data_IF_885103062867
#
_entry.id   IF_885103062867
#
_cell.length_a   1.000
_cell.length_b   1.000
_cell.length_c   1.000
_cell.angle_alpha   90.00
_cell.angle_beta   90.00
_cell.angle_gamma   90.00
#
_symmetry.space_group_name_H-M   'P 1'
#
loop_
_entity.id
_entity.type
_entity.pdbx_description
1 polymer ?
#
# COMPACT_ATOMS: atom_id res chain seq x y z
N UNK A 1 9.64 4.14 -20.20
CA UNK A 1 8.04 3.74 -19.38
C UNK A 1 9.37 4.14 -18.16
N UNK A 2 8.70 4.83 -17.35
CA UNK A 2 9.20 5.11 -16.03
C UNK A 2 8.83 3.92 -15.08
N UNK A 3 9.52 4.10 -13.71
CA UNK A 3 9.01 2.80 -13.05
C UNK A 3 10.09 3.18 -11.57
N UNK A 4 9.21 3.50 -10.74
CA UNK A 4 9.11 3.91 -9.21
C UNK A 4 8.70 2.90 -8.08
N UNK A 5 9.57 2.89 -7.06
CA UNK A 5 9.39 1.44 -6.56
C UNK A 5 8.47 3.02 -4.71
N UNK A 6 7.48 2.01 -4.57
CA UNK A 6 6.70 2.35 -3.47
C UNK A 6 6.91 1.53 -2.32
N UNK A 7 7.13 2.08 -0.91
CA UNK A 7 7.36 1.44 -0.02
C UNK A 7 6.06 0.30 1.28
N UNK A 8 5.90 -0.44 0.96
CA UNK A 8 4.53 -1.17 1.28
C UNK A 8 4.58 -0.73 3.48
N UNK A 9 3.45 -0.79 3.90
CA UNK A 9 3.61 -0.77 4.84
C UNK A 9 3.44 -2.40 5.80
N UNK A 10 3.75 -2.67 6.84
CA UNK A 10 3.38 -3.48 7.76
C UNK A 10 1.88 -4.09 7.99
N UNK A 11 1.63 -5.18 8.08
CA UNK A 11 0.22 -5.49 8.78
C UNK A 11 0.25 -5.36 9.75
N UNK A 12 -0.90 -4.24 10.10
CA UNK A 12 -1.06 -3.73 11.40
C UNK A 12 -1.34 -5.26 12.43
N UNK A 13 -1.45 -6.15 12.33
CA UNK A 13 -1.34 -7.74 13.17
C UNK A 13 -1.43 -8.52 12.77
N UNK A 14 -0.82 -9.55 12.98
CA UNK A 14 -0.35 -11.15 12.74
C UNK A 14 -1.09 -11.65 12.54
N UNK A 15 -1.33 -12.90 11.53
CA UNK A 15 -2.69 -13.82 11.41
C UNK A 15 -2.70 -14.41 12.43
N UNK A 16 -3.87 -15.56 12.83
CA UNK A 16 -3.89 -16.50 13.99
C UNK A 16 -2.82 -17.91 13.60
N UNK A 17 -2.48 -18.45 14.40
CA UNK A 17 -1.70 -19.45 13.90
C UNK A 17 -1.64 -20.61 12.79
N UNK A 18 -1.02 -20.43 11.78
CA UNK A 18 -2.05 -21.06 10.26
C UNK A 18 -2.20 -20.29 9.31
N UNK A 19 -2.77 -19.43 10.01
CA UNK A 19 -3.72 -18.51 8.92
C UNK A 19 -2.96 -17.04 8.02
N UNK A 20 -3.27 -16.73 6.63
CA UNK A 20 -2.97 -16.10 5.60
C UNK A 20 -2.84 -14.46 6.65
N UNK A 21 -1.85 -13.69 5.99
CA UNK A 21 -2.26 -12.35 5.83
C UNK A 21 -0.97 -11.56 4.28
N UNK A 22 -2.18 -10.59 3.92
CA UNK A 22 -1.28 -10.25 2.95
C UNK A 22 -1.36 -8.77 3.26
N UNK A 23 -0.57 -7.98 1.73
CA UNK A 23 -0.84 -6.60 1.93
C UNK A 23 -0.06 -5.91 0.55
N UNK A 24 -0.59 -4.90 -0.11
CA UNK A 24 0.25 -3.82 -1.13
C UNK A 24 -0.87 -3.28 -1.68
N UNK A 25 -0.56 -2.58 -2.73
CA UNK A 25 -0.99 -1.60 -3.42
C UNK A 25 -1.91 -2.19 -3.99
N UNK A 26 -3.20 -1.47 -3.97
CA UNK A 26 -4.28 -2.07 -4.69
C UNK A 26 -5.17 -1.27 -5.66
N UNK A 27 -4.80 0.12 -5.69
CA UNK A 27 -5.41 1.07 -6.64
C UNK A 27 -4.11 2.41 -6.61
N UNK A 28 -4.13 3.30 -7.54
CA UNK A 28 -3.38 4.10 -7.87
C UNK A 28 -4.00 5.26 -8.82
N UNK A 29 -4.95 6.19 -8.35
CA UNK A 29 -5.13 7.58 -8.40
C UNK A 29 -3.98 8.73 -9.09
N UNK A 30 -3.86 9.15 -10.28
CA UNK A 30 -3.04 10.61 -10.44
C UNK A 30 -4.24 11.61 -9.79
N UNK A 31 -2.92 12.67 -9.02
CA UNK A 31 -3.34 13.86 -8.93
C UNK A 31 -2.98 14.54 -9.59
N UNK A 32 -1.80 14.66 -10.16
CA UNK A 32 -1.41 15.66 -11.16
C UNK A 32 0.03 14.43 -12.11
N UNK A 33 1.00 15.00 -12.14
CA UNK A 33 2.04 14.80 -13.04
C UNK A 33 3.06 13.71 -12.10
N UNK A 34 3.13 14.51 -10.40
CA UNK A 34 4.80 14.24 -9.67
C UNK A 34 3.64 13.51 -8.27
N UNK A 35 2.47 13.69 -8.36
CA UNK A 35 1.54 13.07 -6.90
C UNK A 35 0.31 11.93 -7.59
N UNK A 36 0.26 11.00 -6.61
CA UNK A 36 -0.81 10.16 -6.29
C UNK A 36 -1.79 9.84 -5.21
N UNK A 37 -2.76 9.43 -5.27
CA UNK A 37 -3.14 8.81 -4.45
C UNK A 37 -2.97 7.45 -4.26
N UNK A 38 -2.79 6.50 -3.34
CA UNK A 38 -2.57 5.15 -3.25
C UNK A 38 -3.36 4.30 -2.45
N UNK A 39 -3.97 3.43 -2.86
CA UNK A 39 -4.53 2.53 -1.76
C UNK A 39 -4.10 1.34 -1.57
N UNK A 40 -3.61 1.55 -0.33
CA UNK A 40 -2.68 -0.05 0.45
C UNK A 40 -3.59 -0.64 1.28
N UNK A 41 -4.31 -1.98 1.15
CA UNK A 41 -4.76 -2.51 1.22
C UNK A 41 -3.55 -3.61 2.35
N UNK A 42 -3.65 -4.11 3.52
CA UNK A 42 -3.94 -5.17 4.50
C UNK A 42 -4.63 -5.55 5.10
N UNK A 43 -4.46 -7.45 5.20
CA UNK A 43 -5.46 -8.35 5.60
C UNK A 43 -4.60 -9.48 6.42
N UNK A 44 -5.49 -9.83 7.88
CA UNK A 44 -5.07 -10.87 8.19
C UNK A 44 -6.09 -11.94 8.96
N UNK A 45 -6.01 -13.03 8.48
CA UNK A 45 -7.20 -13.99 9.15
C UNK A 45 -7.31 -14.10 10.72
N UNK A 46 -8.28 -14.63 11.63
CA UNK A 46 -8.38 -14.80 13.02
C UNK A 46 -8.24 -16.36 12.92
N UNK A 47 -8.23 -16.83 14.23
CA UNK A 47 -8.66 -18.39 14.38
C UNK A 47 -9.83 -18.93 13.72
N UNK A 48 -10.99 -18.54 13.42
CA UNK A 48 -12.12 -18.76 12.39
C UNK A 48 -11.66 -18.44 10.94
N UNK A 49 -10.76 -18.17 10.49
CA UNK A 49 -10.53 -18.10 9.23
C UNK A 49 -10.53 -16.91 8.52
N UNK A 50 -11.45 -16.17 9.02
CA UNK A 50 -11.97 -14.57 8.46
C UNK A 50 -11.18 -13.61 8.69
N UNK A 51 -11.35 -13.07 7.27
CA UNK A 51 -10.37 -12.01 7.12
C UNK A 51 -10.95 -10.67 7.49
N UNK A 52 -9.78 -10.07 8.45
CA UNK A 52 -10.08 -8.23 8.73
C UNK A 52 -9.13 -7.27 7.93
N UNK A 53 -9.84 -6.45 7.55
CA UNK A 53 -8.96 -5.56 6.50
C UNK A 53 -8.66 -4.34 7.14
N UNK A 54 -7.53 -3.50 6.69
CA UNK A 54 -7.09 -2.88 7.45
C UNK A 54 -6.48 -1.63 5.48
N UNK A 55 -7.31 -0.55 5.50
CA UNK A 55 -6.90 0.00 4.57
C UNK A 55 -6.62 1.81 4.71
N UNK A 56 -5.45 1.61 4.04
CA UNK A 56 -4.60 3.06 4.03
C UNK A 56 -4.62 4.06 2.47
N UNK A 57 -4.87 4.94 2.49
CA UNK A 57 -4.74 6.27 1.56
C UNK A 57 -3.85 6.54 1.88
N UNK A 58 -2.87 6.75 1.04
CA UNK A 58 -1.64 7.28 0.92
C UNK A 58 -1.54 8.66 -0.31
N UNK A 59 -0.69 9.52 -0.03
CA UNK A 59 -0.38 10.25 -1.38
C UNK A 59 1.17 9.83 -1.19
N UNK A 60 1.50 9.57 -2.39
CA UNK A 60 2.94 9.48 -3.03
C UNK A 60 3.37 11.00 -3.62
N UNK A 61 4.56 11.40 -3.72
CA UNK A 61 5.34 11.81 -4.54
C UNK A 61 7.13 11.64 -5.16
N UNK A 62 6.94 11.16 -6.38
CA UNK A 62 7.69 10.98 -7.46
C UNK A 62 8.67 12.02 -7.65
N UNK A 63 8.66 13.51 -7.52
CA UNK A 63 9.93 14.55 -7.57
C UNK A 63 11.04 14.23 -7.42
N UNK A 64 11.60 13.48 -6.51
CA UNK A 64 13.15 13.68 -5.78
C UNK A 64 13.40 11.76 -5.85
N UNK A 65 11.93 11.06 -6.56
CA UNK A 65 12.22 9.27 -6.47
C UNK A 65 13.40 8.92 -7.40
N UNK A 66 14.13 8.08 -7.32
CA UNK A 66 14.62 7.70 -8.45
C UNK A 66 13.81 6.37 -9.48
N UNK A 67 14.35 6.78 -10.98
CA UNK A 67 13.67 5.98 -11.86
C UNK A 67 14.53 4.54 -12.04
N UNK A 68 14.04 3.85 -11.58
CA UNK A 68 14.34 2.19 -11.36
C UNK A 68 14.19 1.14 -12.72
N UNK A 69 13.42 2.49 -13.65
CA UNK A 69 12.95 1.25 -15.27
C UNK A 69 14.28 0.58 -15.92
N UNK A 70 15.37 0.84 -15.61
CA UNK A 70 16.82 0.58 -15.79
C UNK A 70 17.81 -0.25 -15.02
N UNK A 71 17.13 -0.86 -13.75
CA UNK A 71 17.50 -1.42 -12.61
C UNK A 71 17.18 -2.74 -12.59
N UNK A 72 18.42 -3.87 -13.10
CA UNK A 72 17.77 -5.45 -13.28
C UNK A 72 16.98 -5.80 -12.09
N UNK A 73 17.66 -5.27 -10.87
CA UNK A 73 17.27 -5.40 -9.31
C UNK A 73 17.66 -5.20 -8.07
N UNK A 74 16.28 -4.76 -7.30
CA UNK A 74 16.39 -4.02 -6.45
C UNK A 74 17.18 -4.48 -5.27
N UNK A 75 17.62 -6.01 -5.41
CA UNK A 75 18.39 -6.65 -3.95
C UNK A 75 19.14 -6.10 -3.39
N UNK A 76 20.13 -5.55 -4.10
CA UNK A 76 21.19 -4.84 -3.80
C UNK A 76 21.48 -3.60 -4.37
N UNK A 77 20.53 -2.47 -4.61
CA UNK A 77 20.80 -1.23 -5.41
C UNK A 77 20.56 -0.45 -4.29
N UNK A 78 21.54 0.54 -4.54
CA UNK A 78 20.94 1.72 -3.61
C UNK A 78 20.00 2.80 -4.46
N UNK A 79 18.92 2.63 -4.33
CA UNK A 79 17.68 3.87 -5.08
C UNK A 79 16.72 4.48 -4.18
N UNK A 80 16.29 5.44 -4.13
CA UNK A 80 15.40 6.29 -3.65
C UNK A 80 13.79 5.77 -4.10
N UNK A 81 13.33 5.53 -3.12
CA UNK A 81 12.27 5.31 -3.29
C UNK A 81 10.96 6.33 -3.16
N UNK A 82 9.54 6.52 -3.71
CA UNK A 82 9.17 7.42 -3.72
C UNK A 82 8.41 8.10 -2.45
N UNK A 83 8.39 9.46 -1.80
CA UNK A 83 7.88 9.73 -0.76
C UNK A 83 6.75 9.41 -0.23
N UNK A 84 6.15 9.05 1.12
CA UNK A 84 5.26 8.23 0.81
C UNK A 84 4.30 8.97 2.27
N UNK A 85 3.19 9.81 2.65
CA UNK A 85 2.16 10.32 3.44
C UNK A 85 0.60 9.74 3.89
N UNK A 86 0.54 9.59 4.71
CA UNK A 86 -1.05 8.76 5.00
C UNK A 86 -1.48 10.38 5.27
N UNK A 87 -2.67 9.76 4.34
CA UNK A 87 -3.76 10.69 4.05
C UNK A 87 -4.59 10.26 5.04
N UNK A 88 -5.36 9.02 4.90
CA UNK A 88 -6.39 8.29 5.80
C UNK A 88 -6.14 6.97 5.89
N UNK A 89 -6.74 6.79 7.19
CA UNK A 89 -6.46 5.00 7.80
C UNK A 89 -7.84 5.08 8.32
N UNK A 90 -8.70 3.68 6.96
CA UNK A 90 -10.21 4.03 6.64
C UNK A 90 -10.21 3.24 8.28
N UNK A 91 -9.55 2.74 9.06
CA UNK A 91 -10.19 1.86 10.48
C UNK A 91 -10.23 3.17 11.53
N UNK A 92 -10.16 4.55 11.13
CA UNK A 92 -10.41 5.54 12.25
C UNK A 92 -11.90 5.96 11.68
N UNK A 93 -12.68 5.40 10.68
CA UNK A 93 -13.91 5.94 10.61
C UNK A 93 -14.85 4.86 11.27
N UNK A 94 -15.99 5.79 11.80
CA UNK A 94 -17.10 4.44 12.52
C UNK A 94 -17.81 3.59 11.40
N UNK A 95 -17.16 2.97 10.49
CA UNK A 95 -17.42 1.30 9.83
C UNK A 95 -17.36 0.49 10.60
N UNK A 96 -18.15 -0.78 10.49
CA UNK A 96 -18.55 -1.76 11.07
C UNK A 96 -17.67 -2.66 10.38
N UNK A 97 -17.32 -2.64 8.82
CA UNK A 97 -16.32 -3.59 8.64
C UNK A 97 -15.89 -3.27 6.97
N UNK A 98 -14.87 -3.54 7.04
CA UNK A 98 -14.07 -2.69 5.69
C UNK A 98 -13.91 -4.11 4.64
N UNK A 99 -14.48 -3.89 3.82
CA UNK A 99 -14.13 -4.60 2.75
C UNK A 99 -12.71 -4.04 1.50
N UNK A 100 -12.61 -5.12 0.61
CA UNK A 100 -11.84 -4.65 -0.33
C UNK A 100 -12.38 -3.46 -1.14
N UNK A 101 -11.05 -2.55 -1.57
CA UNK A 101 -11.33 -1.20 -2.26
C UNK A 101 -10.20 -1.20 -3.31
N UNK A 102 -10.50 -1.20 -4.74
CA UNK A 102 -9.77 -1.53 -5.81
C UNK A 102 -10.19 -0.78 -6.73
N UNK A 103 -10.78 0.60 -6.41
CA UNK A 103 -11.41 1.64 -7.45
C UNK A 103 -11.42 3.21 -6.93
N UNK A 104 -10.80 4.33 -7.62
CA UNK A 104 -11.10 5.57 -7.08
C UNK A 104 -11.18 6.30 -8.55
N UNK A 105 -12.07 7.12 -8.50
CA UNK A 105 -12.37 7.73 -9.71
C UNK A 105 -12.18 9.70 -8.98
#
# INVERSE_FOLDING_TARGET
MWKFSIPIDAIPVAPARGGFADNGVTEILAVDHERFLVVERSAAQNEAGQYRNFIRVYEIDTSDAMDVSHVVSLAHADFQPVAKRLVLDLTTLDRPKLNNIEGMA
#
